data_IF_894645420518
#
_entry.id   IF_894645420518
#
_cell.length_a   1.000
_cell.length_b   1.000
_cell.length_c   1.000
_cell.angle_alpha   90.00
_cell.angle_beta   90.00
_cell.angle_gamma   90.00
#
_symmetry.space_group_name_H-M   'P 1'
#
loop_
_entity.id
_entity.type
_entity.pdbx_description
1 polymer ?
#
# COMPACT_ATOMS: atom_id res chain seq x y z
N UNK A 1 -7.55 -1.12 17.61
CA UNK A 1 -7.69 -2.07 17.14
C UNK A 1 -7.41 -2.51 15.78
N UNK A 2 -6.55 -3.47 15.60
CA UNK A 2 -6.59 -3.81 14.33
C UNK A 2 -7.91 -4.35 13.98
N UNK A 3 -8.18 -4.26 12.46
CA UNK A 3 -9.62 -4.63 12.02
C UNK A 3 -9.45 -6.62 11.73
N UNK A 4 -10.57 -7.47 12.18
CA UNK A 4 -10.45 -8.81 12.67
C UNK A 4 -9.85 -8.96 11.24
N UNK A 5 -9.96 -8.45 10.13
CA UNK A 5 -10.04 -8.93 8.48
C UNK A 5 -8.31 -9.06 8.44
N UNK A 6 -7.57 -7.81 9.18
CA UNK A 6 -5.63 -7.50 9.19
C UNK A 6 -5.33 -8.79 10.03
N UNK A 7 -6.14 -8.88 10.90
CA UNK A 7 -5.48 -10.29 11.90
C UNK A 7 -5.83 -11.56 11.52
N UNK A 8 -6.52 -12.00 10.57
CA UNK A 8 -7.33 -13.17 9.72
C UNK A 8 -6.22 -12.62 8.41
N UNK A 9 -5.78 -12.07 7.86
CA UNK A 9 -4.41 -12.10 6.73
C UNK A 9 -3.31 -12.06 7.49
N UNK A 10 -2.85 -11.63 8.47
CA UNK A 10 -1.70 -12.09 9.24
C UNK A 10 -1.61 -13.51 9.86
N UNK A 11 -2.92 -14.34 10.41
CA UNK A 11 -2.34 -15.46 10.45
C UNK A 11 -2.84 -16.95 9.14
N UNK A 12 -3.23 -16.11 8.12
CA UNK A 12 -2.98 -16.65 6.53
C UNK A 12 -1.86 -16.53 6.50
N UNK A 13 -1.20 -15.52 6.70
CA UNK A 13 0.70 -15.42 6.10
C UNK A 13 1.66 -16.03 7.35
N UNK A 14 2.65 -17.02 7.00
CA UNK A 14 3.40 -17.41 7.93
C UNK A 14 4.41 -16.95 8.26
N UNK A 15 4.39 -15.28 8.83
CA UNK A 15 4.92 -14.72 9.57
C UNK A 15 6.54 -15.19 9.56
N UNK A 16 6.91 -16.44 9.68
CA UNK A 16 7.95 -16.77 9.19
C UNK A 16 8.91 -16.56 8.53
N UNK A 17 7.99 -17.19 7.28
CA UNK A 17 8.03 -17.15 5.60
C UNK A 17 8.65 -15.70 5.42
N UNK A 18 7.85 -14.73 5.70
CA UNK A 18 7.99 -13.59 5.08
C UNK A 18 9.50 -12.78 5.64
N UNK A 19 9.50 -13.21 7.17
CA UNK A 19 10.96 -12.86 7.91
C UNK A 19 11.90 -13.50 6.94
N UNK A 20 12.26 -14.96 6.65
CA UNK A 20 13.50 -15.11 6.17
C UNK A 20 13.52 -14.83 4.12
N UNK A 21 12.49 -13.99 3.71
CA UNK A 21 12.45 -13.20 2.52
C UNK A 21 13.03 -11.92 2.29
N UNK A 22 12.77 -11.32 3.75
CA UNK A 22 13.78 -10.36 4.06
C UNK A 22 14.90 -9.66 3.24
N UNK A 23 14.48 -8.51 2.56
CA UNK A 23 16.30 -7.87 2.00
C UNK A 23 16.35 -7.04 2.61
N UNK A 24 17.70 -6.74 2.49
CA UNK A 24 18.19 -5.55 3.17
C UNK A 24 18.72 -4.54 2.10
N UNK A 25 18.56 -3.15 2.24
CA UNK A 25 17.85 -1.91 1.54
C UNK A 25 18.79 -0.69 1.94
N UNK A 26 19.53 -0.18 0.95
CA UNK A 26 20.09 1.12 1.05
C UNK A 26 18.88 2.03 1.12
N UNK A 27 19.11 3.44 2.44
CA UNK A 27 18.50 4.54 1.65
C UNK A 27 19.89 5.33 0.95
N UNK A 28 19.90 5.84 -0.31
CA UNK A 28 19.93 6.68 -0.60
C UNK A 28 20.32 8.09 -0.36
N UNK A 29 19.13 8.16 0.54
CA UNK A 29 19.17 9.93 1.14
C UNK A 29 19.68 9.75 2.62
N UNK A 30 20.21 8.62 2.96
CA UNK A 30 21.16 8.53 4.28
C UNK A 30 22.47 8.91 3.65
N UNK A 31 22.76 9.81 5.16
CA UNK A 31 23.84 10.62 4.97
C UNK A 31 25.37 9.54 4.80
N UNK A 32 24.88 8.22 5.71
CA UNK A 32 25.91 7.02 5.41
C UNK A 32 25.98 6.33 4.78
N UNK A 33 25.24 6.45 3.50
CA UNK A 33 24.90 5.92 2.25
C UNK A 33 26.06 5.42 1.85
N UNK A 34 27.03 6.19 1.23
CA UNK A 34 28.00 6.13 0.79
C UNK A 34 29.46 4.97 1.68
N UNK A 35 29.12 5.17 2.96
CA UNK A 35 30.26 4.93 3.51
C UNK A 35 30.12 3.42 4.67
N UNK A 36 28.53 3.30 4.91
CA UNK A 36 28.08 2.20 5.65
C UNK A 36 28.11 0.94 4.52
N UNK A 37 29.12 -0.12 5.10
CA UNK A 37 28.98 -1.14 4.19
C UNK A 37 28.66 -2.13 5.28
N UNK A 38 27.87 -1.87 6.49
CA UNK A 38 27.71 -3.01 7.15
C UNK A 38 26.03 -2.89 7.03
N UNK A 39 25.81 -4.32 6.23
CA UNK A 39 23.93 -4.40 6.28
C UNK A 39 23.37 -4.58 7.24
N UNK A 40 23.88 -5.00 8.55
CA UNK A 40 23.00 -5.07 9.63
C UNK A 40 22.66 -3.52 10.12
N UNK A 41 22.82 -2.60 9.33
CA UNK A 41 22.12 -1.35 9.54
C UNK A 41 21.26 -1.21 8.55
N UNK A 42 21.28 -2.10 7.12
CA UNK A 42 20.20 -1.39 6.67
C UNK A 42 18.65 -1.70 6.76
N UNK A 43 18.47 -0.81 5.80
CA UNK A 43 16.53 -1.07 6.11
C UNK A 43 16.47 -2.62 5.47
N UNK A 44 15.17 -3.17 6.36
CA UNK A 44 14.71 -4.53 5.75
C UNK A 44 13.37 -4.29 5.23
N UNK A 45 13.65 -4.59 3.94
CA UNK A 45 12.39 -4.55 3.23
C UNK A 45 11.81 -5.86 2.79
N UNK A 46 10.54 -6.57 2.58
CA UNK A 46 9.64 -7.23 2.71
C UNK A 46 8.80 -7.27 1.02
N UNK A 47 9.86 -7.15 0.13
CA UNK A 47 8.51 -7.05 -1.08
C UNK A 47 7.59 -8.16 -1.02
N UNK A 48 8.03 -9.33 -1.13
CA UNK A 48 7.20 -10.63 -1.18
C UNK A 48 6.12 -10.96 -1.05
N UNK A 49 6.76 -10.40 0.73
CA UNK A 49 5.58 -10.48 1.92
C UNK A 49 4.49 -9.22 1.17
N UNK A 50 4.73 -8.07 1.51
CA UNK A 50 4.01 -7.04 0.63
C UNK A 50 3.27 -7.65 -0.41
N UNK A 51 3.86 -8.11 -1.59
CA UNK A 51 3.35 -8.60 -2.99
C UNK A 51 2.27 -9.61 -2.85
N UNK A 52 2.49 -10.66 -1.65
CA UNK A 52 1.48 -11.40 -1.37
C UNK A 52 0.27 -10.87 -0.09
N UNK A 53 0.33 -10.11 0.35
CA UNK A 53 -0.26 -9.50 1.36
C UNK A 53 -1.00 -9.07 0.48
N UNK A 54 -0.92 -8.03 -1.06
CA UNK A 54 -1.88 -7.35 -1.82
C UNK A 54 -2.55 -8.62 -2.50
N UNK A 55 -2.00 -9.21 -3.11
CA UNK A 55 -2.53 -10.45 -4.08
C UNK A 55 -3.71 -11.40 -2.82
N UNK A 56 -3.60 -11.38 -1.74
CA UNK A 56 -4.70 -11.75 -0.40
C UNK A 56 -5.86 -10.87 -0.81
N UNK A 57 -5.47 -9.37 -0.69
CA UNK A 57 -6.79 -8.59 -0.58
C UNK A 57 -7.52 -8.28 -2.19
N UNK A 58 -6.27 -8.30 -3.28
CA UNK A 58 -7.26 -8.63 -4.10
C UNK A 58 -8.30 -9.89 -5.03
N UNK A 59 -7.81 -11.16 -3.74
CA UNK A 59 -8.85 -12.37 -4.24
C UNK A 59 -10.52 -11.93 -3.57
N UNK A 60 -11.34 -12.26 -4.42
CA UNK A 60 -12.56 -12.35 -3.91
C UNK A 60 -13.01 -13.87 -3.48
N UNK A 61 -13.86 -13.36 -2.81
CA UNK A 61 -14.70 -14.62 -1.79
C UNK A 61 -15.23 -15.43 -3.04
N UNK A 62 -14.38 -16.68 -2.48
CA UNK A 62 -14.76 -18.06 -3.47
C UNK A 62 -13.72 -18.45 -4.31
N UNK A 63 -12.56 -17.62 -4.60
CA UNK A 63 -11.38 -18.05 -5.61
C UNK A 63 -10.30 -18.60 -4.73
N UNK A 64 -10.21 -19.15 -3.49
CA UNK A 64 -9.44 -20.04 -2.70
C UNK A 64 -7.96 -20.72 -3.26
N UNK A 65 -8.01 -21.34 -4.40
CA UNK A 65 -7.53 -22.40 -4.49
C UNK A 65 -6.21 -22.46 -5.97
N UNK A 66 -5.87 -21.34 -6.30
CA UNK A 66 -4.70 -21.11 -7.28
C UNK A 66 -3.63 -20.22 -7.09
N UNK A 67 -2.91 -20.09 -5.52
CA UNK A 67 -2.14 -19.58 -5.49
C UNK A 67 -0.72 -19.86 -3.67
N UNK A 68 -0.99 -21.35 -4.33
CA UNK A 68 -0.12 -22.20 -3.20
C UNK A 68 0.76 -22.73 -3.77
N UNK A 69 0.64 -22.54 -4.81
CA UNK A 69 2.13 -23.30 -5.84
C UNK A 69 2.66 -22.05 -6.08
N UNK A 70 3.89 -21.79 -5.63
CA UNK A 70 5.50 -21.78 -6.41
C UNK A 70 5.70 -20.53 -6.60
N UNK A 71 6.80 -19.73 -6.29
CA UNK A 71 7.57 -18.67 -6.74
C UNK A 71 7.26 -18.86 -8.05
N UNK A 72 6.48 -18.72 -8.99
CA UNK A 72 6.81 -19.00 -10.36
C UNK A 72 7.59 -17.55 -10.92
N UNK A 73 8.53 -18.39 -12.19
CA UNK A 73 9.02 -16.70 -12.41
C UNK A 73 7.87 -16.14 -13.57
N UNK A 74 8.20 -15.00 -13.48
CA UNK A 74 7.01 -13.92 -13.96
C UNK A 74 6.02 -14.19 -14.48
N UNK A 75 4.69 -14.91 -13.89
CA UNK A 75 3.43 -15.43 -14.55
C UNK A 75 2.99 -14.81 -16.12
N UNK A 76 2.35 -15.84 -16.55
CA UNK A 76 1.60 -15.20 -17.45
C UNK A 76 1.24 -14.05 -17.31
N UNK A 77 0.80 -13.00 -18.29
CA UNK A 77 -0.13 -11.92 -18.39
C UNK A 77 -1.77 -11.83 -18.41
N UNK A 78 -1.72 -11.85 -16.52
CA UNK A 78 -3.39 -12.15 -16.44
C UNK A 78 -4.12 -11.26 -17.32
N UNK A 79 -4.92 -11.22 -18.32
CA UNK A 79 -5.49 -11.14 -18.62
C UNK A 79 -6.68 -9.91 -18.02
N UNK A 80 -7.56 -10.69 -16.85
CA UNK A 80 -8.44 -9.62 -16.47
C UNK A 80 -7.97 -9.31 -14.82
N UNK A 81 -7.80 -8.01 -14.60
CA UNK A 81 -7.45 -7.45 -13.74
C UNK A 81 -8.34 -7.50 -12.67
N UNK A 82 -8.32 -7.47 -11.28
CA UNK A 82 -9.46 -7.68 -10.25
C UNK A 82 -9.95 -5.97 -9.98
N UNK A 83 -11.34 -5.73 -8.90
CA UNK A 83 -11.70 -4.52 -9.02
C UNK A 83 -10.61 -3.53 -8.57
N UNK A 84 -9.87 -4.29 -7.76
CA UNK A 84 -9.29 -3.48 -6.69
C UNK A 84 -7.68 -3.36 -7.17
N UNK A 85 -7.12 -3.98 -8.00
CA UNK A 85 -6.28 -3.47 -9.05
C UNK A 85 -6.71 -2.61 -10.33
N UNK A 86 -8.28 -2.40 -10.66
CA UNK A 86 -8.53 -1.26 -11.39
C UNK A 86 -8.76 -0.20 -10.67
N UNK A 87 -9.32 -0.25 -9.64
CA UNK A 87 -9.32 1.08 -9.00
C UNK A 87 -7.80 1.64 -7.83
N UNK A 88 -7.15 1.09 -7.97
CA UNK A 88 -6.00 1.41 -7.68
C UNK A 88 -4.95 2.15 -8.91
N UNK A 89 -5.34 1.59 -9.97
CA UNK A 89 -5.31 2.03 -11.33
C UNK A 89 -5.60 3.66 -11.73
N UNK A 90 -6.59 3.57 -11.46
CA UNK A 90 -7.48 4.95 -11.33
C UNK A 90 -6.86 5.80 -10.41
N UNK A 91 -7.22 5.65 -8.99
CA UNK A 91 -6.30 6.51 -8.41
C UNK A 91 -5.14 7.39 -8.68
N UNK A 92 -4.02 5.75 -8.93
CA UNK A 92 -2.94 6.59 -8.84
C UNK A 92 -2.53 7.06 -10.51
N UNK A 93 -3.37 6.88 -11.38
CA UNK A 93 -3.81 8.00 -12.63
C UNK A 93 -4.54 9.32 -12.33
N UNK A 94 -5.61 9.17 -11.26
CA UNK A 94 -5.81 10.52 -11.37
C UNK A 94 -5.07 11.45 -10.35
N UNK A 95 -4.18 10.82 -9.35
CA UNK A 95 -2.47 11.51 -8.71
C UNK A 95 -1.65 11.91 -9.54
N UNK A 96 -1.57 11.59 -10.61
CA UNK A 96 -0.82 11.70 -11.82
C UNK A 96 -0.59 12.62 -12.74
N UNK A 97 -2.37 12.93 -13.58
CA UNK A 97 -2.47 14.23 -13.80
C UNK A 97 -2.80 15.56 -13.28
N UNK A 98 -3.43 15.26 -11.64
CA UNK A 98 -3.23 16.10 -10.67
C UNK A 98 -2.15 17.29 -10.48
N UNK A 99 -0.95 16.06 -10.23
CA UNK A 99 0.31 16.23 -10.20
C UNK A 99 1.28 16.36 -10.63
N UNK A 100 0.70 16.67 -12.15
CA UNK A 100 1.98 16.46 -13.32
C UNK A 100 3.19 17.25 -12.87
N UNK A 101 4.33 16.51 -12.57
CA UNK A 101 5.87 17.63 -12.68
C UNK A 101 6.08 17.76 -10.98
N UNK A 102 5.29 17.03 -10.12
CA UNK A 102 5.33 17.75 -8.73
C UNK A 102 6.05 16.24 -8.26
N UNK A 103 7.32 16.69 -7.59
CA UNK A 103 7.92 15.56 -6.75
C UNK A 103 7.28 15.18 -5.69
N UNK A 104 6.43 16.53 -4.75
CA UNK A 104 5.58 16.10 -3.34
C UNK A 104 4.07 15.12 -3.43
N UNK A 105 3.96 14.55 -4.62
CA UNK A 105 2.74 14.44 -5.48
C UNK A 105 2.22 12.55 -4.13
N UNK A 106 1.54 12.28 -3.30
CA UNK A 106 1.16 10.93 -3.05
C UNK A 106 1.68 10.15 -3.69
N UNK A 107 2.58 9.32 -2.67
CA UNK A 107 3.60 8.14 -3.19
C UNK A 107 2.72 6.61 -3.52
N UNK A 108 3.09 5.69 -4.48
CA UNK A 108 2.38 5.14 -5.06
C UNK A 108 2.04 3.66 -3.78
N UNK A 109 3.10 3.49 -2.68
CA UNK A 109 2.76 2.88 -2.01
C UNK A 109 1.69 3.34 -1.11
N UNK A 110 1.33 4.47 -0.28
CA UNK A 110 0.33 4.76 0.55
C UNK A 110 -0.81 4.44 -0.01
N UNK A 111 -1.26 5.27 -1.67
CA UNK A 111 -2.28 4.65 -2.03
C UNK A 111 -2.45 3.26 -2.04
N UNK A 112 -1.24 2.55 -2.77
CA UNK A 112 -1.87 1.02 -2.73
C UNK A 112 -2.24 0.50 -1.15
N UNK A 113 -1.52 0.80 -0.26
CA UNK A 113 -2.06 0.34 1.12
C UNK A 113 -3.06 0.63 1.55
N UNK A 114 -3.29 2.17 1.60
CA UNK A 114 -4.27 2.27 2.19
C UNK A 114 -6.03 2.34 1.74
N UNK A 115 -5.82 1.90 0.11
CA UNK A 115 -7.09 1.83 -0.71
C UNK A 115 -6.99 0.19 -0.04
N UNK A 116 -6.24 -1.08 -0.69
CA UNK A 116 -6.10 -2.56 -0.29
C UNK A 116 -6.66 -2.30 1.48
N UNK A 117 -6.25 -1.59 2.14
CA UNK A 117 -7.12 -1.85 3.52
C UNK A 117 -8.72 -0.92 3.66
N UNK A 118 -8.70 0.32 2.72
CA UNK A 118 -10.13 0.23 2.67
C UNK A 118 -11.19 -0.18 1.88
N UNK A 119 -10.91 -1.61 0.98
CA UNK A 119 -11.42 -1.89 -0.44
C UNK A 119 -12.33 -3.34 0.79
N UNK A 120 -13.54 -3.20 0.72
CA UNK A 120 -14.58 -4.44 1.40
C UNK A 120 -15.20 -5.20 0.18
N UNK A 121 -14.21 -5.18 -0.92
CA UNK A 121 -14.53 -6.68 -1.42
C UNK A 121 -15.86 -6.38 -2.46
N UNK A 122 -16.13 -4.83 -2.88
CA UNK A 122 -17.17 -4.44 -3.55
C UNK A 122 -17.37 -5.35 -4.87
N UNK A 123 -18.86 -5.58 -5.68
CA UNK A 123 -18.79 -6.02 -6.67
C UNK A 123 -18.72 -5.55 -7.74
N UNK A 124 -18.64 -4.29 -8.21
CA UNK A 124 -18.43 -3.01 -8.73
C UNK A 124 -17.35 -2.47 -8.81
N UNK A 125 -16.82 -2.06 -9.78
CA UNK A 125 -15.32 -0.99 -9.96
C UNK A 125 -16.24 0.48 -9.26
N UNK A 126 -17.14 1.15 -9.05
CA UNK A 126 -17.82 2.52 -8.84
C UNK A 126 -17.41 2.19 -7.49
N UNK A 127 -18.72 1.35 -6.90
CA UNK A 127 -18.58 0.76 -5.17
C UNK A 127 -17.48 0.80 -4.69
N UNK A 128 -16.40 0.10 -5.55
CA UNK A 128 -14.64 -0.06 -4.84
C UNK A 128 -14.41 1.42 -4.56
N UNK A 129 -14.62 2.15 -5.90
CA UNK A 129 -14.06 3.55 -5.82
C UNK A 129 -14.58 4.48 -4.58
N UNK A 130 -15.71 4.46 -4.45
CA UNK A 130 -16.40 5.39 -3.42
C UNK A 130 -16.02 4.39 -2.00
N UNK A 131 -15.86 3.61 -2.01
CA UNK A 131 -15.78 2.85 -0.82
C UNK A 131 -14.57 3.15 -0.18
N UNK A 132 -13.56 2.45 -1.07
CA UNK A 132 -12.13 3.36 -1.19
C UNK A 132 -11.45 4.51 -1.11
N UNK A 133 -11.87 5.32 -1.36
CA UNK A 133 -11.72 6.85 -1.13
C UNK A 133 -12.55 7.33 0.35
N UNK A 134 -13.82 7.36 1.01
CA UNK A 134 -14.08 7.43 2.16
C UNK A 134 -13.28 6.43 3.22
N UNK A 135 -13.28 5.35 2.94
CA UNK A 135 -12.15 4.50 4.02
C UNK A 135 -11.17 4.70 4.10
N UNK A 136 -10.30 5.41 2.90
CA UNK A 136 -9.03 5.98 2.73
C UNK A 136 -8.16 6.31 4.54
N UNK A 137 -8.46 7.34 4.85
CA UNK A 137 -8.57 8.44 5.96
C UNK A 137 -8.47 7.69 7.00
N UNK A 138 -9.36 6.89 7.50
CA UNK A 138 -9.26 5.64 8.38
C UNK A 138 -8.49 4.98 8.85
N UNK A 139 -7.79 4.99 8.06
CA UNK A 139 -6.37 3.70 7.92
C UNK A 139 -5.01 4.37 8.03
N UNK A 140 -4.85 5.76 8.51
CA UNK A 140 -4.13 6.78 8.86
C UNK A 140 -4.04 6.77 10.31
N UNK A 141 -3.35 6.22 10.95
CA UNK A 141 -3.15 5.94 12.02
C UNK A 141 -2.04 6.99 13.08
N UNK A 142 -2.26 7.89 13.96
CA UNK A 142 -1.55 8.73 15.03
C UNK A 142 -0.77 8.03 15.72
N UNK A 143 0.63 7.81 16.17
CA UNK A 143 1.37 6.89 16.79
C UNK A 143 2.20 8.26 17.38
N UNK A 144 1.90 8.86 18.48
CA UNK A 144 2.18 9.80 19.71
C UNK A 144 2.71 11.04 18.72
N UNK A 145 1.63 11.38 18.19
CA UNK A 145 1.88 12.25 17.12
C UNK A 145 1.81 12.28 15.50
N UNK A 146 2.40 11.31 15.38
CA UNK A 146 2.95 10.99 14.04
C UNK A 146 2.31 10.16 13.39
N UNK A 147 1.18 10.51 12.01
CA UNK A 147 0.60 9.96 11.06
C UNK A 147 1.69 8.87 10.46
N UNK A 148 0.89 7.64 10.52
CA UNK A 148 1.53 6.35 10.43
C UNK A 148 0.46 5.50 9.61
N UNK A 149 0.91 5.37 8.24
CA UNK A 149 1.26 4.47 6.94
C UNK A 149 1.60 3.19 7.23
N UNK A 150 1.03 2.10 8.08
CA UNK A 150 2.00 0.92 8.78
C UNK A 150 1.90 0.06 7.70
N UNK A 151 3.65 -0.70 6.93
CA UNK A 151 3.31 -1.22 6.31
C UNK A 151 2.60 -2.71 6.80
N UNK A 152 1.70 -3.54 6.30
CA UNK A 152 1.07 -4.98 6.24
C UNK A 152 1.88 -5.96 6.92
N UNK A 153 2.64 -6.28 6.34
CA UNK A 153 3.82 -7.06 6.44
C UNK A 153 5.03 -6.68 7.30
N UNK A 154 5.41 -5.27 7.48
CA UNK A 154 6.26 -5.28 9.01
C UNK A 154 6.01 -3.89 9.59
N UNK A 155 5.18 -4.42 10.33
CA UNK A 155 4.93 -3.10 11.56
C UNK A 155 5.80 -2.40 11.79
N UNK A 156 6.86 -2.01 11.86
CA UNK A 156 7.81 -0.76 12.55
C UNK A 156 7.93 -0.39 11.53
N UNK A 157 7.61 -0.38 9.94
CA UNK A 157 7.41 0.15 8.76
C UNK A 157 6.83 1.57 8.87
N UNK A 158 6.77 2.88 8.54
CA UNK A 158 5.92 3.75 8.24
C UNK A 158 6.15 3.93 6.88
N UNK A 159 5.01 3.95 6.05
CA UNK A 159 5.29 4.33 4.73
C UNK A 159 5.01 6.17 4.57
N UNK A 160 4.65 6.85 5.48
CA UNK A 160 4.36 8.37 5.87
C UNK A 160 5.51 8.82 6.47
N UNK A 161 6.88 8.26 7.04
CA UNK A 161 7.60 8.92 7.54
C UNK A 161 8.62 9.90 7.41
N UNK A 162 8.03 10.38 5.47
CA UNK A 162 8.48 11.83 5.27
C UNK A 162 7.76 12.88 5.52
N UNK A 163 6.57 12.44 6.20
CA UNK A 163 5.65 13.87 6.81
C UNK A 163 5.95 15.02 6.94
N UNK A 164 6.53 14.30 8.36
CA UNK A 164 7.18 14.95 9.53
C UNK A 164 7.83 15.98 8.55
N UNK A 165 8.69 15.66 7.93
CA UNK A 165 9.90 16.84 7.18
C UNK A 165 9.48 17.16 5.88
N UNK A 166 8.52 16.73 5.53
CA UNK A 166 7.90 17.39 4.14
C UNK A 166 6.29 17.55 4.01
N UNK A 167 6.16 18.48 4.94
CA UNK A 167 4.98 18.68 5.13
C UNK A 167 3.62 18.62 3.98
N UNK A 168 4.55 19.25 2.87
CA UNK A 168 3.90 19.56 1.64
C UNK A 168 3.77 17.86 1.25
N UNK A 169 3.90 16.92 1.26
CA UNK A 169 3.51 15.75 0.76
C UNK A 169 2.18 15.06 1.42
N UNK A 170 1.61 15.37 2.57
CA UNK A 170 1.08 14.64 3.67
C UNK A 170 -0.08 15.95 3.04
N UNK A 171 0.13 17.32 2.50
CA UNK A 171 -0.67 18.66 2.04
C UNK A 171 -1.31 17.96 0.92
N UNK A 172 -0.03 17.61 -0.16
CA UNK A 172 -0.75 16.84 -1.34
C UNK A 172 -1.67 15.79 -1.34
N UNK A 173 -1.19 14.55 -0.11
CA UNK A 173 -2.08 13.48 -0.38
C UNK A 173 -3.33 14.09 0.02
N UNK A 174 -3.88 15.01 1.11
CA UNK A 174 -5.06 15.54 1.71
C UNK A 174 -5.49 15.92 0.61
N UNK A 175 -5.27 17.17 -0.20
CA UNK A 175 -5.84 18.13 -1.21
C UNK A 175 -6.17 16.70 -2.18
N UNK A 176 -5.44 15.63 -2.94
CA UNK A 176 -5.31 14.85 -3.72
C UNK A 176 -6.89 14.16 -3.38
N UNK A 177 -7.19 13.74 -2.07
CA UNK A 177 -8.03 12.29 -1.27
C UNK A 177 -9.37 13.25 -0.95
N UNK A 178 -8.87 14.70 -1.36
CA UNK A 178 -10.65 15.43 -1.41
C UNK A 178 -11.01 15.92 -2.56
N UNK A 179 -9.82 16.11 -3.34
CA UNK A 179 -10.43 16.31 -5.41
C UNK A 179 -11.44 14.55 -5.82
N UNK A 180 -10.26 13.67 -5.28
CA UNK A 180 -11.32 12.43 -5.43
C UNK A 180 -12.73 12.10 -4.73
N UNK A 181 -13.01 12.51 -3.55
CA UNK A 181 -13.68 12.54 -2.97
C UNK A 181 -14.97 13.16 -3.95
N UNK A 182 -15.15 14.86 -4.25
CA UNK A 182 -15.45 15.62 -4.72
C UNK A 182 -15.96 14.89 -6.05
N UNK A 183 -15.15 14.37 -7.20
CA UNK A 183 -15.22 14.15 -8.18
C UNK A 183 -16.18 12.98 -8.38
N UNK A 184 -16.42 11.86 -7.53
CA UNK A 184 -16.97 10.73 -7.06
C UNK A 184 -18.04 11.22 -6.60
N UNK A 185 -18.26 12.30 -6.50
CA UNK A 185 -20.35 12.96 -6.02
C UNK A 185 -20.69 13.11 -7.31
N UNK A 186 -20.00 13.60 -8.43
CA UNK A 186 -20.62 13.85 -9.37
C UNK A 186 -20.97 12.92 -10.93
N UNK A 187 -20.67 11.51 -10.05
CA UNK A 187 -20.87 10.15 -10.67
C UNK A 187 -22.46 9.87 -10.48
#
# INVERSE_FOLDING_TARGET
>A
SLSVIDEMARQEYNYENVQKSAIRITDKEAENYATDSNSSNWLKSFPDGYAAWFASRCKVSGQLQILTEAVAPVGKYIEKKTILQKAIQILKRHRDVMFEGDDDKPISIIITTLASKAYNKENNLVDALAGIVRGMRGHIENRSGIDWVGNPVNPEENFADKWPDAPQKKMNFNKWLEALENDLQTL
#
